data_IF_923380559331
#
_entry.id   IF_923380559331
#
_cell.length_a   1.000
_cell.length_b   1.000
_cell.length_c   1.000
_cell.angle_alpha   90.00
_cell.angle_beta   90.00
_cell.angle_gamma   90.00
#
_symmetry.space_group_name_H-M   'P 1'
#
loop_
_entity.id
_entity.type
_entity.pdbx_description
1 polymer ?
#
# COMPACT_ATOMS: atom_id res chain seq x y z
N UNK A 1 -3.64 -0.17 0.52
CA UNK A 1 -2.97 -0.65 1.43
C UNK A 1 -1.86 -1.31 0.71
N UNK A 2 -0.30 -0.91 0.67
CA UNK A 2 0.80 -1.70 0.60
C UNK A 2 1.43 -2.61 1.45
N UNK A 3 2.10 -3.86 1.57
CA UNK A 3 2.30 -4.67 1.96
C UNK A 3 3.78 -5.61 1.25
N UNK A 4 4.91 -6.37 1.94
CA UNK A 4 5.54 -6.89 1.20
C UNK A 4 5.66 -6.88 -0.57
N UNK A 5 6.35 -6.78 -0.92
CA UNK A 5 6.17 -7.61 -2.60
C UNK A 5 6.13 -8.89 -2.80
N UNK A 6 7.27 -9.51 -1.80
CA UNK A 6 7.36 -10.99 -1.61
C UNK A 6 7.47 -11.68 -0.14
N UNK A 7 7.03 -12.73 -0.53
CA UNK A 7 6.89 -13.62 0.57
C UNK A 7 7.84 -13.68 1.56
N UNK A 8 9.44 -13.75 1.22
CA UNK A 8 10.50 -14.33 1.85
C UNK A 8 11.19 -13.01 1.58
N UNK A 9 11.92 -12.36 3.03
CA UNK A 9 12.72 -11.18 3.18
C UNK A 9 14.17 -11.04 2.15
N UNK A 10 14.50 -12.49 1.63
CA UNK A 10 15.64 -12.10 0.49
C UNK A 10 15.35 -13.23 -0.76
N UNK A 11 14.15 -12.81 -1.70
CA UNK A 11 14.13 -13.30 -2.81
C UNK A 11 14.49 -14.09 -3.98
N UNK A 12 16.07 -13.14 -3.78
CA UNK A 12 17.24 -13.87 -4.48
C UNK A 12 17.82 -14.91 -4.14
N UNK A 13 17.98 -15.09 -2.79
CA UNK A 13 18.31 -16.13 -2.19
C UNK A 13 17.97 -17.61 -2.79
N UNK A 14 18.53 -18.29 -3.94
CA UNK A 14 17.38 -20.10 -4.18
C UNK A 14 17.69 -20.89 -2.85
N UNK A 15 18.56 -20.77 -2.19
CA UNK A 15 18.08 -21.83 -1.02
C UNK A 15 16.77 -21.67 -0.27
N UNK A 16 16.20 -19.95 -0.13
CA UNK A 16 15.23 -19.88 -0.01
C UNK A 16 13.80 -19.88 -1.06
N UNK A 17 13.73 -19.22 -2.00
CA UNK A 17 13.30 -19.47 -3.04
C UNK A 17 14.18 -20.31 -4.11
N UNK A 18 14.01 -21.77 -4.56
CA UNK A 18 14.76 -22.28 -5.20
C UNK A 18 14.19 -22.08 -6.99
N UNK A 19 13.10 -21.47 -7.15
CA UNK A 19 11.92 -21.21 -8.15
C UNK A 19 12.09 -19.73 -8.53
N UNK A 20 13.01 -19.11 -8.40
CA UNK A 20 13.38 -17.55 -8.25
C UNK A 20 12.11 -16.70 -7.65
N UNK A 21 12.82 -15.56 -7.84
CA UNK A 21 12.04 -14.91 -7.28
C UNK A 21 10.71 -14.12 -7.90
N UNK A 22 10.25 -14.63 -8.73
CA UNK A 22 9.13 -14.41 -9.50
C UNK A 22 8.30 -15.16 -8.97
N UNK A 23 8.39 -16.64 -8.28
CA UNK A 23 7.57 -17.32 -7.89
C UNK A 23 7.26 -16.80 -6.07
N UNK A 24 8.38 -16.02 -5.98
CA UNK A 24 8.16 -15.73 -4.41
C UNK A 24 6.87 -14.44 -4.14
N UNK A 25 6.37 -13.79 -5.63
CA UNK A 25 5.90 -12.31 -5.34
C UNK A 25 5.00 -12.90 -4.73
N UNK A 26 4.42 -11.83 -3.57
CA UNK A 26 3.26 -11.82 -2.94
C UNK A 26 1.73 -11.30 -3.89
N UNK A 27 0.97 -12.33 -3.39
CA UNK A 27 -0.25 -11.46 -4.42
C UNK A 27 -1.13 -10.62 -3.73
N UNK A 28 -0.68 -10.86 -2.09
CA UNK A 28 -1.31 -9.89 -1.22
C UNK A 28 -0.78 -8.58 -0.88
N UNK A 29 0.00 -7.99 -1.63
CA UNK A 29 1.05 -7.38 -1.67
C UNK A 29 0.50 -5.67 -1.99
N UNK A 30 -0.32 -5.73 -2.27
CA UNK A 30 -1.89 -4.40 -2.85
C UNK A 30 -2.75 -5.12 -2.82
N UNK A 31 -3.95 -4.19 -1.63
CA UNK A 31 -5.13 -3.92 -1.34
C UNK A 31 -5.60 -2.85 -1.76
N UNK A 32 -6.66 -2.86 -2.24
CA UNK A 32 -7.31 -1.63 -2.97
C UNK A 32 -8.77 -1.81 -2.09
N UNK A 33 -9.22 -0.78 -1.59
CA UNK A 33 -10.51 -0.67 -1.03
C UNK A 33 -11.02 0.74 -1.44
N UNK A 34 -11.98 0.48 -2.37
CA UNK A 34 -12.75 1.54 -3.18
C UNK A 34 -14.25 1.96 -2.01
N UNK A 35 -14.67 1.29 -0.95
CA UNK A 35 -15.95 2.07 -0.56
C UNK A 35 -14.97 2.10 0.78
N UNK A 36 -13.81 2.98 1.21
CA UNK A 36 -13.11 3.19 2.69
C UNK A 36 -13.98 4.84 2.74
N UNK A 37 -14.22 4.53 4.19
CA UNK A 37 -14.95 6.09 4.40
C UNK A 37 -13.65 6.77 5.58
N UNK A 38 -13.44 8.50 5.26
CA UNK A 38 -12.38 8.77 5.81
C UNK A 38 -13.49 10.00 6.62
N UNK A 39 -12.23 10.97 7.61
CA UNK A 39 -13.14 12.03 8.19
C UNK A 39 -12.94 12.88 7.02
N UNK A 40 -14.25 14.67 7.20
CA UNK A 40 -13.98 15.57 6.66
C UNK A 40 -12.93 16.04 6.81
N UNK A 41 -12.07 15.97 7.58
CA UNK A 41 -10.28 16.78 7.47
C UNK A 41 -9.44 16.46 6.79
N UNK A 42 -9.78 15.76 6.02
CA UNK A 42 -9.04 15.43 4.67
C UNK A 42 -9.43 16.03 3.19
N UNK A 43 -10.59 16.51 3.18
CA UNK A 43 -11.26 17.21 2.12
C UNK A 43 -10.33 17.90 0.52
N UNK A 44 -9.41 18.50 1.56
CA UNK A 44 -8.41 19.47 1.27
C UNK A 44 -7.19 19.25 1.21
N UNK A 45 -6.64 18.00 1.26
CA UNK A 45 -5.87 17.17 1.40
C UNK A 45 -5.11 17.48 0.21
N UNK A 46 -3.30 17.98 0.28
CA UNK A 46 -2.67 18.07 -0.66
C UNK A 46 -1.83 16.78 -1.24
N UNK A 47 -1.27 16.60 -2.82
CA UNK A 47 -0.85 15.42 -3.15
C UNK A 47 0.71 15.32 -1.87
N UNK A 48 0.71 14.21 -1.04
CA UNK A 48 1.99 13.85 -0.40
C UNK A 48 1.89 14.74 0.91
N UNK A 49 0.23 15.26 1.09
CA UNK A 49 0.46 15.45 2.87
C UNK A 49 -0.13 13.92 2.96
N UNK A 50 0.79 13.69 4.64
CA UNK A 50 0.65 12.77 6.02
C UNK A 50 -0.46 13.21 6.51
N UNK A 51 -0.93 11.93 6.98
CA UNK A 51 -2.09 11.89 8.05
C UNK A 51 -1.55 10.17 8.86
N UNK A 52 -1.87 10.33 10.03
CA UNK A 52 -1.97 8.99 10.82
C UNK A 52 -3.59 8.88 11.10
N UNK A 53 -3.93 7.75 10.47
CA UNK A 53 -5.48 7.37 10.48
C UNK A 53 -5.77 6.48 12.01
N UNK A 54 -6.69 6.91 12.79
CA UNK A 54 -6.19 6.34 14.24
C UNK A 54 -6.57 4.70 14.30
N UNK A 55 -5.41 3.72 14.65
CA UNK A 55 -5.55 2.78 14.73
C UNK A 55 -5.55 1.74 13.60
N UNK A 56 -5.54 2.49 12.26
CA UNK A 56 -5.45 1.84 10.95
C UNK A 56 -3.40 1.96 10.46
N UNK A 57 -2.99 3.37 10.60
CA UNK A 57 -1.58 3.92 10.18
C UNK A 57 -1.40 5.00 9.55
N UNK A 58 -0.37 5.41 9.16
CA UNK A 58 0.50 6.01 8.40
C UNK A 58 -0.14 6.24 6.80
N UNK A 59 -0.66 7.16 6.34
CA UNK A 59 -1.47 7.42 4.88
C UNK A 59 -0.55 8.44 4.46
N UNK A 60 -0.87 8.76 3.11
CA UNK A 60 -0.40 9.87 2.02
C UNK A 60 -1.34 9.82 1.00
N UNK A 61 -1.27 11.16 0.52
CA UNK A 61 -2.32 11.20 -0.39
C UNK A 61 -1.61 10.87 -1.41
N UNK A 62 -2.17 10.24 -2.61
CA UNK A 62 -1.47 10.13 -3.56
C UNK A 62 -1.17 11.23 -4.62
N UNK A 63 -0.37 11.06 -5.99
CA UNK A 63 -0.23 11.65 -7.33
C UNK A 63 -1.84 11.30 -7.63
N UNK A 64 -2.10 10.32 -7.97
CA UNK A 64 -3.46 9.82 -8.48
C UNK A 64 -4.72 10.57 -8.04
N UNK A 65 -4.93 11.19 -6.98
CA UNK A 65 -5.54 11.36 -6.62
C UNK A 65 -6.75 12.32 -7.19
N UNK A 66 -7.84 12.43 -7.76
CA UNK A 66 -8.70 13.54 -7.69
C UNK A 66 -9.54 14.08 -6.69
N UNK A 67 -10.85 14.92 -7.09
CA UNK A 67 -11.66 15.69 -5.50
C UNK A 67 -12.86 14.54 -5.97
N UNK A 68 -12.65 13.89 -7.13
CA UNK A 68 -13.75 12.61 -7.04
C UNK A 68 -13.89 11.18 -6.32
N UNK A 69 -12.13 11.12 -6.11
CA UNK A 69 -11.63 10.21 -5.25
C UNK A 69 -10.48 10.72 -4.70
N UNK A 70 -10.83 10.25 -3.24
CA UNK A 70 -9.62 10.87 -1.71
C UNK A 70 -10.43 9.71 -0.97
#
# INVERSE_FOLDING_TARGET
>A
MKNCNFLHPNPEDRKEVPNGFLSDINPNSLTINSNALADDGIKNAKILDKFQFERVGYFSVDSDTTNEKV
#
